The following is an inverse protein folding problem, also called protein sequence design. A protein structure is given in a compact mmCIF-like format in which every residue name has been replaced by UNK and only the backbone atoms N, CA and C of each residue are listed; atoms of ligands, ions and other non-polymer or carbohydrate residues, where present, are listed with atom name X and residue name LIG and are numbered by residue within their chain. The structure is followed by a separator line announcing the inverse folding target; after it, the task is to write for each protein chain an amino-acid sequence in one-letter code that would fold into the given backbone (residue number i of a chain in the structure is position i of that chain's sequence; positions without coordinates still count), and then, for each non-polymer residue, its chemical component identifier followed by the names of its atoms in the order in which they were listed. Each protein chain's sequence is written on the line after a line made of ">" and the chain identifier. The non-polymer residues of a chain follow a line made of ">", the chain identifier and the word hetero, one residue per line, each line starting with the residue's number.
data_IF_119035338641
#
_entry.id   IF_119035338641
#
_cell.length_a   1.000
_cell.length_b   1.000
_cell.length_c   1.000
_cell.angle_alpha   90.00
_cell.angle_beta   90.00
_cell.angle_gamma   90.00
#
_symmetry.space_group_name_H-M   'P 1'
#
loop_
_entity.id
_entity.type
_entity.pdbx_description
1 polymer ?
#
# COMPACT_ATOMS: atom_id res chain seq x y z
N UNK A 1 23.29 12.20 23.10
CA UNK A 1 22.23 13.44 22.86
C UNK A 1 21.70 13.63 21.19
N UNK A 2 22.99 13.92 20.30
CA UNK A 2 22.40 14.11 18.88
C UNK A 2 22.47 13.36 18.27
N UNK A 3 21.90 12.32 18.60
CA UNK A 3 21.48 10.78 17.49
C UNK A 3 20.01 10.70 17.69
N UNK A 4 20.05 10.67 19.13
CA UNK A 4 17.86 10.54 18.85
C UNK A 4 17.22 11.91 18.37
N UNK A 5 17.97 13.04 18.06
CA UNK A 5 17.36 14.06 16.96
C UNK A 5 17.37 13.72 15.81
N UNK A 6 18.58 13.16 15.24
CA UNK A 6 18.40 13.07 14.32
C UNK A 6 17.88 12.34 13.50
N UNK A 7 17.65 11.16 14.12
CA UNK A 7 16.84 10.41 14.00
C UNK A 7 15.14 10.85 14.01
N UNK A 8 14.69 11.26 14.96
CA UNK A 8 13.41 12.19 14.94
C UNK A 8 13.06 12.59 14.18
N UNK A 9 14.56 13.93 13.38
CA UNK A 9 13.92 14.85 12.55
C UNK A 9 13.69 13.63 10.93
N UNK A 10 14.48 12.63 11.20
CA UNK A 10 14.67 11.94 9.63
C UNK A 10 12.80 11.21 9.56
N UNK A 11 12.78 11.08 10.46
CA UNK A 11 11.02 10.32 11.00
C UNK A 11 10.12 11.45 10.28
N UNK A 12 10.17 12.77 11.03
CA UNK A 12 9.33 13.63 10.07
C UNK A 12 9.38 13.99 8.93
N UNK A 13 10.81 13.67 8.28
CA UNK A 13 11.12 14.40 6.74
C UNK A 13 10.31 13.36 5.98
N UNK A 14 10.83 11.84 6.25
CA UNK A 14 10.42 10.76 5.47
C UNK A 14 8.67 10.31 5.68
N UNK A 15 7.94 10.57 7.07
CA UNK A 15 6.47 11.31 6.72
C UNK A 15 5.75 11.94 6.09
N UNK A 16 6.73 13.22 6.00
CA UNK A 16 6.44 14.16 4.79
C UNK A 16 6.66 13.58 3.30
N UNK A 17 7.71 12.85 3.29
CA UNK A 17 7.91 12.55 1.61
C UNK A 17 6.81 11.25 1.43
N UNK A 18 6.23 10.28 2.50
CA UNK A 18 5.37 9.28 2.06
C UNK A 18 4.08 10.51 2.32
N UNK A 19 4.20 11.30 2.76
CA UNK A 19 2.30 12.21 2.87
C UNK A 19 2.65 12.67 1.36
N UNK A 20 3.88 13.44 0.65
CA UNK A 20 3.74 13.75 -0.63
C UNK A 20 3.05 12.75 -1.65
N UNK A 21 4.35 11.90 -1.33
CA UNK A 21 4.33 10.61 -2.78
C UNK A 21 2.51 9.98 -2.75
N UNK A 22 1.77 9.55 -1.09
CA UNK A 22 0.89 9.11 -1.26
C UNK A 22 -0.66 10.12 -1.87
N UNK A 23 0.18 10.99 -1.89
CA UNK A 23 -1.33 12.17 -2.63
C UNK A 23 -1.00 12.04 -4.36
N UNK A 24 0.08 11.87 -4.83
CA UNK A 24 0.27 11.82 -6.11
C UNK A 24 -0.37 10.23 -6.89
N UNK A 25 -0.67 9.32 -5.54
CA UNK A 25 -1.31 7.66 -5.88
C UNK A 25 -2.77 8.17 -6.81
N UNK A 26 -2.90 7.68 -7.85
CA UNK A 26 -4.29 7.66 -8.33
C UNK A 26 -4.91 5.60 -7.54
N UNK A 27 -6.12 6.13 -7.14
CA UNK A 27 -6.62 4.74 -6.39
C UNK A 27 -6.90 3.68 -7.67
N UNK A 28 -6.81 3.57 -9.00
CA UNK A 28 -6.72 2.90 -10.15
C UNK A 28 -5.30 2.67 -10.15
N UNK A 29 -5.17 1.50 -10.44
CA UNK A 29 -3.65 1.04 -10.44
C UNK A 29 -3.15 1.31 -11.86
N UNK A 30 -4.18 1.05 -12.49
CA UNK A 30 -3.40 1.60 -14.48
C UNK A 30 -3.11 3.03 -14.41
N UNK A 31 -3.67 3.76 -13.32
CA UNK A 31 -3.75 4.98 -13.64
C UNK A 31 -2.50 5.56 -12.92
N UNK A 32 -1.73 4.60 -12.66
CA UNK A 32 -0.31 5.15 -11.69
C UNK A 32 1.07 5.21 -12.83
N UNK A 33 1.82 5.70 -12.46
CA UNK A 33 3.22 5.11 -13.23
C UNK A 33 3.76 4.17 -12.69
N UNK A 34 4.39 3.71 -13.63
CA UNK A 34 5.42 2.36 -12.96
C UNK A 34 6.75 2.52 -12.09
N UNK A 35 6.39 2.34 -10.99
CA UNK A 35 7.16 2.41 -10.39
C UNK A 35 6.68 3.16 -8.94
N UNK A 36 5.82 4.02 -9.03
CA UNK A 36 5.07 4.94 -7.80
C UNK A 36 4.94 4.33 -6.40
N UNK A 37 4.19 3.10 -6.93
CA UNK A 37 3.92 1.97 -5.42
C UNK A 37 5.20 1.76 -4.64
N UNK A 38 5.87 1.36 -5.69
CA UNK A 38 7.30 0.64 -5.12
C UNK A 38 8.39 1.67 -4.78
N UNK A 39 8.48 3.08 -4.97
CA UNK A 39 8.48 4.13 -4.24
C UNK A 39 7.97 4.04 -2.57
N UNK A 40 6.69 4.21 -2.97
CA UNK A 40 5.84 4.79 -1.82
C UNK A 40 6.73 3.33 -0.65
N UNK A 41 6.15 2.31 -0.79
CA UNK A 41 6.64 1.23 -0.02
C UNK A 41 8.45 1.24 0.02
N UNK A 42 9.09 1.40 -0.25
CA UNK A 42 10.60 1.84 -0.02
C UNK A 42 10.46 3.24 1.44
N UNK A 43 9.46 4.48 0.93
CA UNK A 43 9.60 5.11 1.88
C UNK A 43 9.14 5.07 3.11
N UNK A 44 8.52 4.10 3.26
CA UNK A 44 7.63 3.06 4.36
C UNK A 44 8.05 2.70 4.74
N UNK A 45 8.74 1.60 4.36
CA UNK A 45 10.26 0.88 4.79
C UNK A 45 11.41 1.60 5.55
N UNK A 46 11.58 2.86 5.10
CA UNK A 46 12.91 3.69 5.52
C UNK A 46 12.29 4.14 6.70
N UNK A 47 10.75 5.08 6.55
CA UNK A 47 10.36 5.69 7.98
C UNK A 47 10.23 3.99 9.14
N UNK A 48 9.71 3.23 8.59
CA UNK A 48 9.83 2.38 9.46
C UNK A 48 11.26 1.80 10.30
N UNK A 49 12.26 1.62 9.74
CA UNK A 49 13.26 1.45 10.42
C UNK A 49 13.86 2.78 11.28
N UNK A 50 13.91 4.13 10.36
CA UNK A 50 13.72 5.30 11.12
C UNK A 50 13.05 4.89 12.66
N UNK A 51 11.98 4.72 12.79
CA UNK A 51 11.29 4.70 13.93
C UNK A 51 12.20 3.71 14.94
N UNK A 52 12.04 2.27 14.41
CA UNK A 52 12.67 1.49 15.14
C UNK A 52 14.17 1.67 16.08
N UNK A 53 15.16 2.54 15.14
CA UNK A 53 16.08 3.13 16.08
C UNK A 53 16.29 4.77 16.69
N UNK A 54 14.92 5.33 16.26
CA UNK A 54 14.34 6.37 17.52
C UNK A 54 14.03 5.55 18.88
N UNK A 55 13.59 4.86 18.97
CA UNK A 55 12.95 3.74 19.80
C UNK A 55 14.01 3.32 20.70
N UNK A 56 15.17 2.27 19.82
CA UNK A 56 16.28 2.15 20.89
C UNK A 56 17.07 3.16 21.48
N UNK A 57 17.14 4.19 21.02
CA UNK A 57 17.70 5.86 21.52
C UNK A 57 17.12 5.72 22.65
N UNK A 58 15.66 5.97 22.38
CA UNK A 58 14.55 6.62 23.88
C UNK A 58 14.87 5.78 24.68
N UNK A 59 14.73 3.93 24.58
CA UNK A 59 14.80 3.49 25.19
C UNK A 59 15.99 2.68 26.21
N UNK A 60 16.59 3.25 25.73
CA UNK A 60 18.66 3.25 26.32
C UNK A 60 19.01 4.47 27.31
N UNK A 61 18.21 5.56 27.49
CA UNK A 61 18.50 6.56 28.27
C UNK A 61 16.71 7.17 29.31
N UNK A 62 17.19 7.18 30.32
CA UNK A 62 15.58 7.62 30.78
C UNK A 62 15.26 9.32 30.10
N UNK A 63 15.06 9.30 28.92
CA UNK A 63 14.80 10.26 28.07
C UNK A 63 13.51 11.20 28.36
N UNK A 64 14.07 12.05 28.47
CA UNK A 64 13.21 13.86 28.26
C UNK A 64 12.69 14.02 27.25
N UNK A 65 11.77 14.54 26.53
CA UNK A 65 11.54 15.42 25.70
C UNK A 65 11.53 16.78 25.53
N UNK A 66 12.50 17.70 25.12
CA UNK A 66 12.83 19.05 25.29
C UNK A 66 11.67 19.65 24.45
N UNK A 67 11.40 20.88 25.10
CA UNK A 67 10.33 21.52 23.77
C UNK A 67 10.44 21.67 22.44
N UNK A 68 11.84 21.32 21.64
CA UNK A 68 12.04 21.27 20.14
C UNK A 68 11.39 20.27 19.84
N UNK A 69 11.54 18.97 20.79
CA UNK A 69 11.47 17.73 20.40
C UNK A 69 9.90 17.47 20.18
N UNK A 70 9.38 18.27 21.31
CA UNK A 70 7.63 18.26 21.18
C UNK A 70 7.29 18.61 20.18
N UNK A 71 7.54 20.09 19.67
CA UNK A 71 7.19 20.28 18.32
C UNK A 71 7.57 19.68 17.16
N UNK A 72 8.54 18.89 16.99
CA UNK A 72 8.69 17.55 16.03
C UNK A 72 7.45 16.59 16.26
N UNK A 73 7.18 16.35 17.78
CA UNK A 73 6.21 15.39 17.78
C UNK A 73 4.61 15.91 17.07
N UNK A 74 4.32 16.92 17.83
CA UNK A 74 3.52 17.19 16.78
C UNK A 74 2.67 17.49 15.22
N UNK A 75 4.15 18.31 15.02
CA UNK A 75 3.73 17.96 13.35
C UNK A 75 3.65 16.86 13.02
N UNK A 76 4.33 15.63 13.69
CA UNK A 76 4.54 14.25 13.29
C UNK A 76 3.05 14.19 13.54
N UNK A 77 2.68 14.28 14.69
CA UNK A 77 0.85 13.68 15.02
C UNK A 77 -0.23 14.11 13.47
N UNK A 78 0.18 15.67 13.34
CA UNK A 78 -0.72 16.42 12.50
C UNK A 78 -0.30 15.22 10.79
N UNK A 79 0.63 15.38 10.61
CA UNK A 79 0.70 14.32 9.40
C UNK A 79 0.31 13.00 9.36
N UNK A 80 0.27 12.53 10.47
CA UNK A 80 -0.28 10.73 10.74
C UNK A 80 -1.87 11.18 10.54
N UNK A 81 -2.35 12.06 11.16
CA UNK A 81 -4.07 12.12 11.13
C UNK A 81 -4.29 12.60 9.45
N UNK A 82 -3.64 13.05 8.87
CA UNK A 82 -3.38 13.12 7.77
C UNK A 82 -3.15 12.27 6.31
N UNK A 83 -2.49 11.26 6.74
CA UNK A 83 -1.81 10.23 6.37
C UNK A 83 -2.39 8.93 6.61
N UNK A 84 -2.92 9.07 7.72
CA UNK A 84 -3.97 7.28 7.75
C UNK A 84 -4.60 7.06 6.63
N UNK A 85 -5.89 8.23 6.17
CA UNK A 85 -6.98 7.97 5.40
C UNK A 85 -6.41 8.04 4.65
N UNK A 86 -5.48 8.58 3.67
CA UNK A 86 -4.95 8.01 2.61
C UNK A 86 -4.48 6.88 2.11
N UNK A 87 -3.18 6.14 3.09
CA UNK A 87 -3.03 4.99 2.92
C UNK A 87 -4.20 3.86 3.00
N UNK A 88 -4.73 4.12 3.88
CA UNK A 88 -5.72 2.95 4.03
C UNK A 88 -6.75 3.17 2.51
N UNK A 89 -6.94 4.17 2.31
CA UNK A 89 -7.93 4.58 0.93
C UNK A 89 -6.75 3.58 -0.25
N UNK A 90 -5.41 3.58 -0.36
CA UNK A 90 -5.06 3.19 -1.34
C UNK A 90 -5.25 1.80 -0.83
N UNK A 91 -4.82 1.10 -0.19
CA UNK A 91 -5.14 -0.35 0.94
C UNK A 91 -6.12 -0.72 0.12
N UNK A 92 -7.22 -0.43 0.90
CA UNK A 92 -8.54 -0.78 0.21
C UNK A 92 -9.12 -0.59 -1.20
N UNK A 93 -8.51 0.24 -2.02
CA UNK A 93 -8.29 0.55 -3.72
C UNK A 93 -7.85 -0.38 -4.29
N UNK A 94 -6.84 -1.00 -3.71
CA UNK A 94 -5.85 -2.02 -4.60
C UNK A 94 -6.06 -3.57 -4.21
N UNK A 95 -6.53 -3.74 -2.76
CA UNK A 95 -7.19 -4.81 -2.40
C UNK A 95 -8.49 -5.67 -3.04
N UNK A 96 -9.29 -4.46 -3.28
CA UNK A 96 -10.88 -4.62 -3.61
C UNK A 96 -10.69 -3.90 -5.56
N UNK A 97 -9.62 -4.01 -6.21
CA UNK A 97 -8.97 -3.97 -7.66
C UNK A 97 -8.50 -6.13 -7.91
N UNK A 98 -7.69 -6.21 -6.85
CA UNK A 98 -7.40 -7.22 -7.09
C UNK A 98 -8.40 -8.73 -6.92
N UNK A 99 -9.37 -8.14 -6.11
CA UNK A 99 -10.51 -9.27 -5.67
C UNK A 99 -11.39 -9.12 -7.12
N UNK A 100 -11.36 -8.31 -7.89
CA UNK A 100 -12.69 -8.02 -8.88
C UNK A 100 -11.66 -8.78 -10.04
N UNK A 101 -9.80 -8.59 -10.31
CA UNK A 101 -9.50 -9.15 -10.98
C UNK A 101 -9.47 -10.97 -10.95
N UNK A 102 -9.37 -11.47 -9.47
CA UNK A 102 -9.57 -13.04 -9.32
C UNK A 102 -10.75 -13.32 -9.65
N UNK A 103 -12.33 -12.25 -9.27
CA UNK A 103 -13.42 -13.10 -9.68
C UNK A 103 -13.65 -12.77 -11.09
N UNK A 104 -12.71 -12.23 -12.13
CA UNK A 104 -13.21 -11.89 -13.34
C UNK A 104 -12.91 -13.25 -13.50
N UNK A 105 -11.14 -13.54 -13.33
CA UNK A 105 -10.24 -15.02 -14.29
C UNK A 105 -11.24 -15.92 -13.58
N UNK A 106 -11.71 -16.29 -12.56
CA UNK A 106 -12.48 -17.68 -12.22
C UNK A 106 -14.09 -17.47 -13.01
N UNK A 107 -14.85 -16.04 -13.08
CA UNK A 107 -15.49 -16.47 -14.49
C UNK A 107 -15.08 -16.77 -15.64
N UNK A 108 -14.08 -16.24 -16.25
CA UNK A 108 -13.97 -16.72 -17.34
C UNK A 108 -13.17 -17.82 -17.26
N UNK A 109 -12.72 -18.46 -16.31
CA UNK A 109 -12.26 -20.43 -16.48
C UNK A 109 -13.67 -21.02 -16.20
N UNK A 110 -14.62 -20.45 -15.42
CA UNK A 110 -16.20 -20.98 -15.93
C UNK A 110 -17.04 -21.16 -16.79
N UNK A 111 -16.49 -19.87 -17.48
CA UNK A 111 -17.35 -19.36 -19.22
C UNK A 111 -16.80 -20.42 -19.89
N UNK A 112 -15.62 -20.39 -20.02
CA UNK A 112 -14.65 -21.35 -21.23
C UNK A 112 -14.54 -22.83 -20.39
N UNK A 113 -14.74 -23.22 -19.43
CA UNK A 113 -15.08 -24.66 -19.11
C UNK A 113 -16.58 -25.13 -19.59
N UNK A 114 -17.43 -23.87 -19.59
CA UNK A 114 -18.39 -24.47 -20.17
C UNK A 114 -18.60 -24.33 -21.86
N UNK A 115 -17.89 -23.67 -22.51
CA UNK A 115 -18.22 -23.97 -23.88
C UNK A 115 -16.82 -25.02 -23.96
N UNK A 116 -15.91 -25.73 -23.39
CA UNK A 116 -15.08 -26.47 -23.53
C UNK A 116 -15.80 -28.03 -23.73
N UNK A 117 -16.62 -28.15 -22.46
CA UNK A 117 -18.25 -29.20 -21.97
C UNK A 117 -18.78 -29.36 -22.99
N UNK A 118 -19.05 -28.32 -24.07
CA UNK A 118 -20.16 -28.93 -25.40
C UNK A 118 -19.07 -29.75 -26.47
N UNK A 119 -18.30 -31.15 -26.31
CA UNK A 119 -17.86 -31.92 -26.44
C UNK A 119 -18.48 -32.61 -27.81
N UNK A 120 -19.67 -32.43 -29.07
CA UNK A 120 -19.85 -33.12 -29.78
C UNK A 120 -20.25 -34.27 -29.75
N UNK A 121 -21.71 -33.99 -28.81
CA UNK A 121 -22.82 -35.42 -29.18
C UNK A 121 -23.55 -34.92 -30.25
N UNK A 122 -22.75 -34.77 -31.70
CA UNK A 122 -23.38 -34.24 -33.41
C UNK A 122 -23.88 -35.73 -33.36
N UNK A 123 -24.95 -36.53 -32.96
CA UNK A 123 -25.74 -37.79 -33.62
C UNK A 123 -27.11 -36.58 -34.21
N UNK A 124 -26.58 -36.41 -36.10
CA UNK A 124 -27.00 -36.33 -37.08
C UNK A 124 -27.49 -37.75 -37.41
N UNK A 125 -29.48 -38.30 -37.17
CA UNK A 125 -29.81 -39.17 -37.66
C UNK A 125 -30.67 -38.20 -39.01
N UNK A 126 -30.04 -38.67 -39.69
CA UNK A 126 -30.77 -38.80 -41.12
C UNK A 126 -30.12 -39.74 -41.54
N UNK A 127 -30.90 -40.88 -41.69
CA UNK A 127 -30.91 -42.38 -42.51
C UNK A 127 -31.73 -42.04 -43.78
N UNK A 128 -32.34 -41.26 -44.91
CA UNK A 128 -33.15 -41.69 -46.17
C UNK A 128 -32.61 -42.38 -46.66
N UNK A 129 -33.04 -43.72 -47.30
CA UNK A 129 -33.04 -44.27 -48.46
C UNK A 129 -32.12 -46.22 -47.95
#
# INVERSE_FOLDING_TARGET
>A
MVLYKNELTKVLQLTEEVYKQAKTIHSNMKDNEDGKLDELQSLLEKRGQAILRLDAFIQKQGHQWIPEDRYIIEQLKELEIKLQPLITGLYNSFSNQMKRINQTKQASKKYIGAYQMVSTDGSFIDKRN
#
